data_IF_407415049674
#
_entry.id   IF_407415049674
#
_cell.length_a   1.000
_cell.length_b   1.000
_cell.length_c   1.000
_cell.angle_alpha   90.00
_cell.angle_beta   90.00
_cell.angle_gamma   90.00
#
_symmetry.space_group_name_H-M   'P 1'
#
loop_
_entity.id
_entity.type
_entity.pdbx_description
1 polymer ?
#
# COMPACT_ATOMS: atom_id res chain seq x y z
N UNK A 1 -30.29 -16.20 1.55
CA UNK A 1 -28.98 -14.89 2.09
C UNK A 1 -28.47 -15.56 3.18
N UNK A 2 -27.31 -15.01 3.67
CA UNK A 2 -26.29 -15.88 3.98
C UNK A 2 -27.00 -15.00 5.90
N UNK A 3 -27.05 -14.08 6.32
CA UNK A 3 -27.70 -13.11 6.87
C UNK A 3 -28.24 -13.98 7.89
N UNK A 4 -29.27 -14.54 7.68
CA UNK A 4 -30.43 -15.24 8.61
C UNK A 4 -29.61 -16.04 9.03
N UNK A 5 -28.79 -17.05 8.45
CA UNK A 5 -27.85 -18.38 8.94
C UNK A 5 -26.45 -17.83 9.77
N UNK A 6 -25.81 -16.64 9.48
CA UNK A 6 -25.29 -16.05 10.85
C UNK A 6 -26.16 -15.74 11.65
N UNK A 7 -26.73 -15.53 11.90
CA UNK A 7 -27.84 -15.04 12.77
C UNK A 7 -27.74 -16.29 14.01
N UNK A 8 -27.82 -17.87 13.57
CA UNK A 8 -28.06 -18.44 14.16
C UNK A 8 -26.96 -19.19 14.36
N UNK A 9 -25.91 -19.25 14.54
CA UNK A 9 -24.90 -20.09 14.73
C UNK A 9 -24.40 -20.11 15.87
N UNK A 10 -23.96 -20.49 16.46
CA UNK A 10 -23.53 -20.84 17.77
C UNK A 10 -21.34 -20.73 17.50
N UNK A 11 -21.16 -20.01 19.16
CA UNK A 11 -19.34 -19.83 19.04
C UNK A 11 -18.78 -21.11 18.79
N UNK A 12 -19.42 -22.33 18.82
CA UNK A 12 -18.54 -23.61 17.75
C UNK A 12 -18.64 -23.73 16.60
N UNK A 13 -19.97 -23.46 15.95
CA UNK A 13 -19.62 -23.63 14.52
C UNK A 13 -18.76 -22.39 14.13
N UNK A 14 -18.92 -21.24 14.67
CA UNK A 14 -18.24 -19.83 13.87
C UNK A 14 -16.74 -19.92 14.38
N UNK A 15 -15.75 -20.66 15.83
CA UNK A 15 -14.71 -20.48 15.82
C UNK A 15 -14.10 -21.34 14.84
N UNK A 16 -14.06 -22.08 13.67
CA UNK A 16 -13.23 -22.49 13.04
C UNK A 16 -13.40 -21.92 11.43
N UNK A 17 -14.80 -21.30 11.38
CA UNK A 17 -14.51 -20.61 10.08
C UNK A 17 -13.70 -19.22 10.23
N UNK A 18 -13.61 -18.94 11.39
CA UNK A 18 -12.50 -17.64 11.72
C UNK A 18 -11.25 -17.88 11.80
N UNK A 19 -10.91 -18.48 12.26
CA UNK A 19 -9.77 -19.67 12.08
C UNK A 19 -9.50 -19.78 10.82
N UNK A 20 -9.96 -20.33 10.01
CA UNK A 20 -9.68 -20.87 8.93
C UNK A 20 -9.35 -19.24 7.79
N UNK A 21 -10.42 -18.70 8.36
CA UNK A 21 -10.56 -16.66 7.08
C UNK A 21 -8.92 -16.30 7.80
N UNK A 22 -8.27 -16.18 8.90
CA UNK A 22 -7.28 -15.88 9.50
C UNK A 22 -6.12 -16.52 9.14
N UNK A 23 -6.01 -18.01 8.97
CA UNK A 23 -4.88 -18.79 8.96
C UNK A 23 -4.32 -18.60 7.14
N UNK A 24 -5.72 -18.75 6.65
CA UNK A 24 -5.31 -19.12 5.52
C UNK A 24 -5.73 -18.15 4.50
N UNK A 25 -6.23 -16.53 4.82
CA UNK A 25 -6.57 -15.70 4.06
C UNK A 25 -5.94 -14.62 4.40
N UNK A 26 -6.12 -14.28 5.65
CA UNK A 26 -5.48 -12.69 5.90
C UNK A 26 -4.00 -12.99 6.31
N UNK A 27 -3.28 -13.93 7.13
CA UNK A 27 -2.45 -13.81 7.49
C UNK A 27 -1.44 -14.26 5.79
N UNK A 28 -1.59 -15.10 4.83
CA UNK A 28 -0.95 -15.71 3.76
C UNK A 28 -0.93 -14.16 3.33
N UNK A 29 -2.10 -13.37 2.83
CA UNK A 29 -2.41 -12.57 1.97
C UNK A 29 -1.39 -11.33 2.19
N UNK A 30 -1.12 -11.01 3.97
CA UNK A 30 -0.49 -10.11 4.21
C UNK A 30 1.02 -10.57 3.97
N UNK A 31 1.95 -11.86 3.98
CA UNK A 31 2.58 -12.56 3.79
C UNK A 31 3.34 -12.62 2.81
N UNK A 32 2.73 -12.45 1.54
CA UNK A 32 2.61 -12.01 0.13
C UNK A 32 2.65 -10.81 -0.06
N UNK A 33 1.85 -9.44 0.25
CA UNK A 33 2.08 -8.18 0.60
C UNK A 33 3.83 -8.00 0.86
N UNK A 34 4.30 -8.30 1.55
CA UNK A 34 5.41 -8.20 2.54
C UNK A 34 6.72 -8.83 1.83
N UNK A 35 6.50 -9.86 1.05
CA UNK A 35 7.40 -10.25 -0.16
C UNK A 35 7.52 -9.83 -1.34
N UNK A 36 6.19 -9.21 -1.80
CA UNK A 36 6.59 -8.38 -3.48
C UNK A 36 6.61 -7.33 -2.84
N UNK A 37 6.03 -6.35 -1.62
CA UNK A 37 6.46 -4.80 -1.59
C UNK A 37 8.49 -5.19 -1.07
N UNK A 38 8.88 -6.71 -0.65
CA UNK A 38 10.72 -6.39 -0.92
C UNK A 38 10.96 -6.58 -1.90
N UNK A 39 10.28 -7.08 -2.84
CA UNK A 39 10.98 -7.62 -4.16
C UNK A 39 10.97 -5.93 -5.15
N UNK A 40 9.73 -5.08 -4.76
CA UNK A 40 9.52 -3.89 -5.22
C UNK A 40 10.52 -2.84 -4.46
N UNK A 41 10.96 -3.14 -3.67
CA UNK A 41 12.52 -2.04 -3.36
C UNK A 41 13.46 -2.19 -3.46
N UNK A 42 13.87 -3.60 -3.67
CA UNK A 42 14.73 -4.05 -4.46
C UNK A 42 14.72 -3.93 -6.00
N UNK A 43 13.26 -3.66 -6.86
CA UNK A 43 13.45 -3.56 -8.29
C UNK A 43 13.35 -1.85 -8.50
N UNK A 44 13.12 -1.06 -7.60
CA UNK A 44 12.94 0.34 -7.53
C UNK A 44 14.59 1.06 -7.05
N UNK A 45 15.07 0.09 -5.54
CA UNK A 45 16.78 0.47 -5.80
C UNK A 45 17.58 0.39 -6.73
N UNK A 46 17.27 -0.91 -7.86
CA UNK A 46 18.11 -1.38 -9.03
C UNK A 46 17.93 0.08 -10.35
N UNK A 47 16.68 0.19 -10.19
CA UNK A 47 16.28 1.35 -11.23
C UNK A 47 17.17 2.76 -10.27
N UNK A 48 17.44 2.98 -9.17
CA UNK A 48 18.07 4.41 -8.94
C UNK A 48 19.35 4.52 -9.08
N UNK A 49 20.13 3.08 -9.11
CA UNK A 49 21.67 2.63 -9.24
C UNK A 49 21.93 2.76 -10.94
N UNK A 50 20.97 2.06 -11.27
CA UNK A 50 21.27 1.74 -13.03
C UNK A 50 19.82 2.22 -13.87
N UNK A 51 19.77 4.01 -13.90
CA UNK A 51 18.35 4.23 -14.47
C UNK A 51 18.41 3.96 -16.24
N UNK A 52 17.96 2.98 -16.81
CA UNK A 52 17.29 2.51 -17.85
C UNK A 52 15.66 2.13 -18.23
N UNK A 53 15.28 2.05 -19.76
CA UNK A 53 13.95 1.25 -19.46
C UNK A 53 13.60 -0.06 -19.06
N UNK A 54 14.65 -0.55 -19.57
CA UNK A 54 14.44 -1.90 -18.68
C UNK A 54 14.22 -2.18 -17.05
N UNK A 55 14.88 -1.12 -16.24
CA UNK A 55 14.97 -0.94 -14.65
C UNK A 55 13.54 -0.30 -14.89
N UNK A 56 13.04 0.89 -15.30
CA UNK A 56 11.60 1.34 -15.33
C UNK A 56 10.90 0.02 -15.62
N UNK A 57 10.72 -0.69 -16.30
CA UNK A 57 10.16 -1.95 -16.70
C UNK A 57 10.06 -2.87 -15.41
N UNK A 58 10.91 -3.13 -14.77
CA UNK A 58 11.32 -4.16 -13.91
C UNK A 58 10.22 -3.39 -12.79
N UNK A 59 10.93 -2.42 -12.24
CA UNK A 59 10.14 -1.44 -11.43
C UNK A 59 8.43 -1.39 -11.09
N UNK A 60 8.44 -1.49 -12.76
CA UNK A 60 6.76 -1.12 -12.49
C UNK A 60 6.28 -2.46 -12.80
N UNK A 61 6.09 -3.37 -13.06
CA UNK A 61 6.18 -4.95 -12.97
C UNK A 61 6.34 -5.12 -11.91
N UNK A 62 7.39 -5.07 -10.22
CA UNK A 62 7.51 -5.71 -9.33
C UNK A 62 6.50 -4.42 -8.61
N UNK A 63 6.09 -3.06 -9.01
CA UNK A 63 4.85 -2.26 -8.57
C UNK A 63 3.27 -3.60 -8.66
N UNK A 64 3.00 -3.45 -9.93
CA UNK A 64 1.70 -4.06 -10.58
C UNK A 64 1.74 -5.46 -9.20
N UNK A 65 2.92 -6.55 -9.22
CA UNK A 65 2.46 -7.59 -8.44
C UNK A 65 2.68 -7.62 -6.64
N UNK A 66 3.16 -6.35 -6.71
CA UNK A 66 3.37 -5.96 -5.24
C UNK A 66 1.22 -5.22 -4.83
N UNK A 67 1.11 -4.51 -5.52
CA UNK A 67 -0.66 -4.02 -5.57
C UNK A 67 -1.66 -5.45 -5.60
N UNK A 68 -1.49 -6.27 -6.06
CA UNK A 68 -2.22 -7.18 -6.24
C UNK A 68 -2.88 -8.20 -4.59
N UNK A 69 -1.75 -8.38 -3.42
CA UNK A 69 -2.17 -8.76 -2.25
C UNK A 69 -2.39 -7.66 -1.64
N UNK A 70 -2.20 -6.32 -1.82
CA UNK A 70 -2.79 -4.98 -1.52
C UNK A 70 -4.21 -4.55 -1.67
N UNK A 71 -4.20 -5.09 -2.69
CA UNK A 71 -6.05 -4.90 -3.31
C UNK A 71 -6.95 -6.12 -2.87
N UNK A 72 -6.30 -7.23 -2.75
CA UNK A 72 -6.86 -8.25 -1.81
C UNK A 72 -7.52 -8.73 -1.00
N UNK A 73 -6.38 -7.87 -0.57
CA UNK A 73 -6.84 -7.66 1.34
C UNK A 73 -7.70 -6.38 1.95
N UNK A 74 -8.45 -5.62 1.11
CA UNK A 74 -9.35 -4.29 1.06
C UNK A 74 -10.32 -5.10 1.49
N UNK A 75 -11.02 -6.39 1.24
CA UNK A 75 -12.29 -6.86 2.10
C UNK A 75 -11.99 -6.86 3.70
N UNK A 76 -10.69 -6.67 4.43
CA UNK A 76 -10.20 -7.08 5.33
C UNK A 76 -9.48 -5.44 6.13
N UNK A 77 -9.25 -4.16 5.55
CA UNK A 77 -9.64 -3.06 6.66
C UNK A 77 -9.88 -3.00 8.07
N UNK A 78 -9.15 -3.43 8.80
CA UNK A 78 -10.01 -3.60 10.14
C UNK A 78 -8.78 -4.41 11.04
N UNK A 79 -8.78 -3.61 12.21
CA UNK A 79 -7.90 -4.08 13.45
C UNK A 79 -6.32 -3.09 12.55
N UNK A 80 -5.04 -3.47 12.51
CA UNK A 80 -3.86 -2.91 12.68
C UNK A 80 -3.32 -1.66 11.13
N UNK A 81 -4.41 -2.59 10.40
CA UNK A 81 -4.32 -1.42 9.30
C UNK A 81 -5.22 -0.47 9.03
N UNK A 82 -6.06 -0.26 9.97
CA UNK A 82 -7.20 1.00 10.18
C UNK A 82 -6.25 1.62 11.16
N UNK A 83 -6.27 1.19 12.28
CA UNK A 83 -5.97 1.95 13.91
C UNK A 83 -4.37 2.33 14.11
N UNK A 84 -3.67 1.71 13.13
CA UNK A 84 -2.29 2.46 12.96
C UNK A 84 -1.93 3.48 11.83
N UNK A 85 -3.20 3.95 10.97
CA UNK A 85 -3.16 4.58 10.00
C UNK A 85 -2.38 4.25 8.65
N UNK A 86 -1.82 2.98 8.55
CA UNK A 86 -1.28 2.09 7.58
C UNK A 86 -2.02 2.17 6.52
N UNK A 87 -3.22 2.11 6.64
CA UNK A 87 -4.30 2.22 5.44
C UNK A 87 -3.57 3.84 4.30
N UNK A 88 -3.81 4.80 4.96
CA UNK A 88 -3.45 5.92 4.27
C UNK A 88 -2.31 6.32 3.87
N UNK A 89 -1.58 5.85 4.99
CA UNK A 89 0.06 5.71 5.12
C UNK A 89 0.38 4.63 3.19
N UNK A 90 -0.02 3.92 3.23
CA UNK A 90 0.32 2.97 2.00
C UNK A 90 -0.38 3.55 1.15
N UNK A 91 -1.48 4.10 0.82
CA UNK A 91 -2.48 3.99 -0.23
C UNK A 91 -3.44 4.91 -0.53
N UNK A 92 -2.96 6.33 -0.06
CA UNK A 92 -3.71 7.47 0.20
C UNK A 92 -3.71 8.06 -1.63
N UNK A 93 -5.46 8.02 -1.49
CA UNK A 93 -5.45 9.10 -3.23
C UNK A 93 -6.97 9.67 -2.59
N UNK A 94 -6.99 10.70 -3.26
CA UNK A 94 -5.80 11.35 -4.29
C UNK A 94 -4.35 11.57 -3.74
N UNK A 95 -3.46 11.63 -4.13
CA UNK A 95 -2.33 12.75 -4.01
C UNK A 95 -2.29 13.96 -4.24
N UNK A 96 -1.51 14.35 -3.26
CA UNK A 96 -1.41 16.21 -3.38
C UNK A 96 0.46 16.21 -4.78
N UNK A 97 -0.35 16.38 -5.53
CA UNK A 97 0.15 16.66 -7.00
C UNK A 97 1.24 17.61 -6.90
N UNK A 98 0.68 18.79 -6.45
CA UNK A 98 1.54 19.93 -6.23
C UNK A 98 2.40 20.25 -5.42
N UNK A 99 2.11 19.71 -4.02
CA UNK A 99 3.30 18.99 -2.69
C UNK A 99 4.46 18.30 -3.16
N UNK A 100 4.29 16.82 -3.86
CA UNK A 100 4.73 16.17 -4.51
C UNK A 100 5.69 16.62 -5.47
N UNK A 101 5.60 17.35 -6.70
CA UNK A 101 6.45 18.17 -7.13
C UNK A 101 7.13 19.12 -6.64
N UNK A 102 6.98 19.92 -5.82
CA UNK A 102 7.35 21.12 -5.25
C UNK A 102 9.07 19.95 -4.38
N UNK A 103 8.23 18.83 -3.72
CA UNK A 103 9.32 18.16 -3.04
C UNK A 103 10.58 17.63 -4.22
N UNK A 104 9.86 17.04 -5.34
CA UNK A 104 10.72 16.28 -5.76
C UNK A 104 11.93 17.44 -6.62
N UNK A 105 11.26 18.71 -6.74
CA UNK A 105 11.70 20.07 -7.01
C UNK A 105 13.17 20.78 -6.33
N UNK A 106 12.70 20.43 -5.13
CA UNK A 106 13.47 20.97 -3.73
C UNK A 106 14.63 20.09 -3.19
N UNK A 107 14.05 18.69 -3.20
CA UNK A 107 14.70 17.74 -2.64
C UNK A 107 14.46 17.44 -1.34
N UNK A 108 13.64 18.26 -0.58
CA UNK A 108 13.21 18.55 0.96
C UNK A 108 12.14 16.97 1.03
N UNK A 109 12.64 15.59 0.84
CA UNK A 109 12.50 14.36 1.10
C UNK A 109 11.55 13.94 2.91
N UNK A 110 11.54 14.87 3.77
CA UNK A 110 11.58 14.87 5.56
C UNK A 110 9.87 14.88 5.29
N UNK A 111 9.18 15.83 4.04
CA UNK A 111 8.22 16.13 3.84
C UNK A 111 7.33 14.63 3.51
N UNK A 112 7.73 13.66 3.24
CA UNK A 112 7.11 12.69 2.96
C UNK A 112 6.95 12.09 4.36
N UNK A 113 7.06 12.25 5.88
CA UNK A 113 7.82 11.61 6.85
C UNK A 113 6.83 12.31 7.69
N UNK A 114 6.00 11.49 8.96
CA UNK A 114 5.46 12.49 10.56
C UNK A 114 5.97 11.92 11.33
N UNK A 115 6.17 12.28 12.33
CA UNK A 115 7.00 11.90 14.10
C UNK A 115 5.45 12.16 14.82
N UNK A 116 5.92 11.32 16.16
CA UNK A 116 4.96 11.02 17.17
C UNK A 116 3.84 9.88 16.64
N UNK A 117 2.72 9.82 17.36
CA UNK A 117 1.61 8.73 17.26
C UNK A 117 1.06 9.12 16.13
N UNK A 118 -0.16 8.38 15.65
CA UNK A 118 -1.01 8.72 14.14
C UNK A 118 -2.30 9.23 15.06
N UNK A 119 -2.54 10.11 14.58
CA UNK A 119 -3.86 10.73 14.83
C UNK A 119 -4.02 11.38 13.60
N UNK A 120 -5.79 10.74 13.44
CA UNK A 120 -6.90 10.86 12.16
C UNK A 120 -7.23 12.17 11.89
N UNK A 121 -6.91 13.41 12.84
CA UNK A 121 -7.50 14.97 12.97
C UNK A 121 -6.11 15.39 12.63
N UNK A 122 -5.06 14.69 12.35
CA UNK A 122 -3.81 15.53 12.49
C UNK A 122 -3.54 16.11 10.82
N UNK A 123 -3.46 17.04 10.62
CA UNK A 123 -3.64 17.05 8.97
C UNK A 123 -2.01 17.42 8.75
N UNK A 124 -0.94 17.47 9.61
CA UNK A 124 0.65 17.38 9.02
C UNK A 124 0.54 15.44 8.96
N UNK A 125 -0.04 14.70 9.91
CA UNK A 125 -0.13 13.73 9.00
C UNK A 125 -0.75 13.37 7.22
N UNK A 126 -1.55 13.64 7.48
CA UNK A 126 -2.12 13.58 6.13
C UNK A 126 -1.71 13.81 5.20
N UNK A 127 -1.04 15.65 5.35
CA UNK A 127 -0.20 15.79 4.10
C UNK A 127 0.49 14.95 4.00
N UNK A 128 1.51 14.09 5.07
CA UNK A 128 2.39 12.90 4.44
C UNK A 128 2.07 11.93 3.67
N UNK A 129 0.92 11.51 4.33
CA UNK A 129 -0.05 10.38 3.24
C UNK A 129 0.11 10.48 2.25
N UNK A 130 -0.68 12.06 2.01
CA UNK A 130 -1.01 12.19 0.42
C UNK A 130 0.05 12.67 -0.63
N UNK A 131 1.23 12.22 0.08
CA UNK A 131 2.68 12.50 -0.60
C UNK A 131 3.34 11.21 -0.66
N UNK A 132 3.10 10.33 -0.10
CA UNK A 132 3.88 9.04 -0.20
C UNK A 132 2.93 7.60 -0.55
N UNK A 133 2.89 6.38 -0.32
CA UNK A 133 2.69 5.27 -0.62
C UNK A 133 2.44 4.71 -2.44
N UNK A 134 1.81 3.59 -2.32
CA UNK A 134 1.84 3.12 -3.97
C UNK A 134 1.38 4.17 -4.87
N UNK A 135 0.26 5.17 -4.91
CA UNK A 135 -0.15 5.74 -5.94
C UNK A 135 1.33 7.00 -6.10
N UNK A 136 2.26 7.21 -5.16
CA UNK A 136 3.46 8.00 -5.38
C UNK A 136 3.66 7.53 -6.23
N UNK A 137 4.25 6.06 -5.70
CA UNK A 137 5.37 5.46 -6.25
C UNK A 137 4.85 4.95 -7.82
N UNK A 138 3.16 5.08 -8.28
CA UNK A 138 2.95 4.77 -9.49
C UNK A 138 3.00 6.02 -10.50
N UNK A 139 2.95 7.16 -9.97
CA UNK A 139 3.17 8.24 -10.44
C UNK A 139 4.59 8.48 -10.90
N UNK A 140 5.43 8.23 -10.12
CA UNK A 140 6.95 7.81 -10.47
C UNK A 140 7.56 7.07 -11.20
N UNK A 141 6.35 5.68 -11.42
CA UNK A 141 7.15 4.99 -12.38
C UNK A 141 6.32 4.68 -13.63
N UNK A 142 5.03 5.47 -13.79
CA UNK A 142 4.35 4.92 -15.09
C UNK A 142 4.00 6.86 -15.62
N UNK A 143 3.27 6.60 -17.03
CA UNK A 143 2.83 7.74 -17.69
C UNK A 143 2.02 7.03 -18.72
N UNK A 144 0.40 7.77 -18.65
CA UNK A 144 -0.16 7.26 -19.90
C UNK A 144 -0.40 5.97 -19.84
N UNK A 145 -0.47 4.99 -18.65
CA UNK A 145 -0.28 3.48 -19.01
C UNK A 145 0.50 2.78 -19.07
N UNK A 146 1.82 3.03 -19.34
CA UNK A 146 2.57 2.89 -19.94
C UNK A 146 3.90 2.80 -18.44
N UNK A 147 4.64 2.08 -18.22
CA UNK A 147 6.14 2.65 -17.71
C UNK A 147 6.67 3.51 -18.26
N UNK A 148 7.71 4.74 -17.60
CA UNK A 148 7.93 5.61 -17.78
C UNK A 148 9.63 5.18 -18.78
N UNK A 149 9.70 5.87 -19.33
CA UNK A 149 11.17 5.42 -20.25
C UNK A 149 12.56 6.55 -19.82
N UNK A 150 13.44 6.32 -19.87
CA UNK A 150 14.71 7.08 -19.94
C UNK A 150 14.98 7.71 -20.84
#
# INVERSE_FOLDING_TARGET
>A
SVKPALLNATETELEPIIKNYVDVVVVPTYKLLVTRNVALNNAVRNLANNPSTATFELAANAWMQAREPWEMSEAFLFGPVADLGLDPNMDSWPLDAAALKNILSNGNFQELEWEGEFDEEDETISAAQNVRGFHTLEFLLFYMGEPRTY
#
